data_IF_682453219196
#
_entry.id   IF_682453219196
#
_cell.length_a   1.000
_cell.length_b   1.000
_cell.length_c   1.000
_cell.angle_alpha   90.00
_cell.angle_beta   90.00
_cell.angle_gamma   90.00
#
_symmetry.space_group_name_H-M   'P 1'
#
loop_
_entity.id
_entity.type
_entity.pdbx_description
1 polymer ?
#
# COMPACT_ATOMS: atom_id res chain seq x y z
N UNK A 1 38.20 16.34 -30.26
CA UNK A 1 37.81 15.72 -30.65
C UNK A 1 37.57 15.29 -31.97
N UNK A 2 37.20 14.04 -32.21
CA UNK A 2 37.21 13.98 -33.80
C UNK A 2 36.16 13.15 -34.40
N UNK A 3 34.57 13.95 -34.42
CA UNK A 3 33.40 13.20 -34.86
C UNK A 3 32.97 11.99 -35.74
N UNK A 4 34.14 11.92 -36.59
CA UNK A 4 34.14 11.11 -37.87
C UNK A 4 34.86 9.76 -37.05
N UNK A 5 35.77 9.61 -35.84
CA UNK A 5 36.50 8.74 -35.26
C UNK A 5 35.58 7.22 -34.69
N UNK A 6 34.92 6.41 -34.98
CA UNK A 6 33.61 5.55 -34.54
C UNK A 6 34.55 4.83 -32.90
N UNK A 7 36.03 5.16 -32.27
CA UNK A 7 36.25 4.60 -31.64
C UNK A 7 36.29 5.84 -30.46
N UNK A 8 35.30 7.23 -31.27
CA UNK A 8 35.33 8.09 -29.66
C UNK A 8 33.59 8.44 -29.84
N UNK A 9 32.90 7.56 -30.13
CA UNK A 9 31.23 7.68 -30.11
C UNK A 9 31.02 6.66 -29.10
N UNK A 10 30.99 7.23 -27.45
CA UNK A 10 30.56 6.39 -26.74
C UNK A 10 29.17 6.68 -26.18
N UNK A 11 28.16 5.14 -25.87
CA UNK A 11 27.09 4.95 -25.15
C UNK A 11 27.96 4.71 -24.06
N UNK A 12 27.68 5.66 -23.05
CA UNK A 12 27.34 5.01 -21.82
C UNK A 12 26.22 4.75 -21.29
N UNK A 13 26.19 3.96 -20.26
CA UNK A 13 24.75 3.28 -19.67
C UNK A 13 25.21 3.48 -18.30
N UNK A 14 24.41 3.66 -17.63
CA UNK A 14 24.75 4.14 -16.02
C UNK A 14 22.83 3.64 -15.35
N UNK A 15 23.45 2.62 -14.27
CA UNK A 15 22.47 2.18 -13.43
C UNK A 15 22.46 3.44 -12.35
N UNK A 16 21.38 4.24 -11.84
CA UNK A 16 21.05 5.24 -11.26
C UNK A 16 21.45 4.61 -9.66
N UNK A 17 20.47 3.54 -9.51
CA UNK A 17 20.55 2.45 -8.22
C UNK A 17 21.63 2.06 -7.48
N UNK A 18 22.73 1.48 -8.33
CA UNK A 18 23.82 0.89 -7.88
C UNK A 18 25.12 2.01 -8.01
N UNK A 19 25.41 2.90 -8.85
CA UNK A 19 25.71 3.74 -9.53
C UNK A 19 26.68 3.09 -10.85
N UNK A 20 26.96 1.97 -10.75
CA UNK A 20 27.86 0.89 -11.72
C UNK A 20 27.28 1.63 -13.33
N UNK A 21 28.43 1.99 -14.19
CA UNK A 21 28.86 2.67 -15.01
C UNK A 21 29.13 1.51 -16.24
N UNK A 22 28.96 1.34 -17.66
CA UNK A 22 29.14 0.87 -18.51
C UNK A 22 29.28 1.66 -20.06
N UNK A 23 30.49 1.57 -20.36
CA UNK A 23 31.08 2.16 -21.68
C UNK A 23 30.84 1.17 -22.53
N UNK A 24 30.05 1.34 -23.90
CA UNK A 24 30.27 0.72 -25.06
C UNK A 24 30.60 1.57 -26.46
N UNK A 25 31.31 1.42 -26.97
CA UNK A 25 31.68 2.14 -28.48
C UNK A 25 30.48 1.48 -29.32
N UNK A 26 30.20 2.52 -29.87
CA UNK A 26 28.96 2.45 -30.97
C UNK A 26 30.01 3.00 -32.72
N UNK A 27 29.13 2.66 -33.40
CA UNK A 27 29.73 2.91 -34.81
C UNK A 27 28.65 4.11 -35.05
N UNK A 28 28.88 4.70 -36.54
CA UNK A 28 27.93 5.62 -36.83
C UNK A 28 26.50 4.86 -37.27
N UNK A 29 26.31 4.08 -37.50
CA UNK A 29 25.24 2.80 -37.90
C UNK A 29 24.16 2.48 -36.45
N UNK A 30 24.82 2.89 -35.52
CA UNK A 30 24.51 2.36 -34.65
C UNK A 30 24.68 1.32 -33.99
N UNK A 31 25.80 0.77 -34.47
CA UNK A 31 26.31 -0.78 -34.10
C UNK A 31 27.19 -0.94 -33.01
N UNK A 32 27.12 -1.58 -31.88
CA UNK A 32 28.25 -1.97 -30.28
C UNK A 32 28.83 -3.53 -31.27
N UNK A 33 30.11 -3.08 -30.78
CA UNK A 33 31.03 -4.14 -31.07
C UNK A 33 31.37 -4.46 -29.95
N UNK A 34 30.86 -5.59 -28.83
CA UNK A 34 31.47 -6.36 -27.50
C UNK A 34 31.09 -7.69 -27.57
N UNK A 35 32.47 -8.28 -26.93
CA UNK A 35 33.12 -9.40 -26.47
C UNK A 35 33.05 -10.13 -27.68
N UNK A 36 33.73 -9.45 -28.90
CA UNK A 36 33.46 -10.29 -30.47
C UNK A 36 32.37 -10.60 -31.06
N UNK A 37 30.93 -9.69 -30.56
CA UNK A 37 29.83 -9.87 -31.22
C UNK A 37 30.04 -8.27 -31.40
N UNK A 38 28.75 -8.44 -32.86
CA UNK A 38 28.22 -7.20 -33.18
C UNK A 38 26.97 -6.74 -32.87
N UNK A 39 26.21 -6.31 -32.17
CA UNK A 39 25.02 -5.83 -31.68
C UNK A 39 24.49 -4.35 -32.53
N UNK A 40 23.44 -4.51 -33.08
CA UNK A 40 21.98 -3.43 -33.70
C UNK A 40 22.08 -2.80 -32.73
N UNK A 41 21.79 -1.29 -32.13
CA UNK A 41 21.29 -0.72 -31.19
C UNK A 41 19.45 -0.54 -31.87
N UNK A 42 19.00 -0.93 -33.45
CA UNK A 42 17.50 -0.90 -33.43
C UNK A 42 16.67 -1.79 -32.46
N UNK A 43 17.70 -3.28 -32.18
CA UNK A 43 17.12 -4.22 -31.68
C UNK A 43 17.02 -3.94 -30.36
N UNK A 44 18.06 -3.05 -29.56
CA UNK A 44 17.64 -3.14 -28.32
C UNK A 44 16.98 -2.49 -27.73
N UNK A 45 17.03 -1.06 -28.97
CA UNK A 45 16.57 0.15 -28.22
C UNK A 45 15.34 0.00 -28.10
N UNK A 46 14.04 1.19 -27.91
CA UNK A 46 12.50 1.38 -28.45
C UNK A 46 12.97 2.67 -29.98
N UNK A 47 11.86 2.69 -30.87
CA UNK A 47 12.10 3.21 -31.62
C UNK A 47 12.65 5.15 -31.64
N UNK A 48 11.81 5.19 -30.58
CA UNK A 48 12.28 6.81 -29.74
C UNK A 48 13.39 6.92 -29.64
N UNK A 49 14.04 6.27 -28.68
CA UNK A 49 15.65 6.15 -28.45
C UNK A 49 16.30 6.23 -29.74
N UNK A 50 15.99 4.92 -30.36
CA UNK A 50 17.53 4.78 -31.53
C UNK A 50 16.97 5.99 -32.35
N UNK A 51 15.93 6.74 -32.92
CA UNK A 51 15.79 7.81 -33.31
C UNK A 51 16.37 9.03 -33.07
N UNK A 52 16.49 8.96 -31.63
CA UNK A 52 17.12 10.16 -31.00
C UNK A 52 18.59 9.90 -31.08
N UNK A 53 18.95 8.79 -30.73
CA UNK A 53 20.25 8.07 -30.34
C UNK A 53 20.72 8.90 -32.57
N UNK A 54 20.32 8.06 -32.97
CA UNK A 54 20.38 8.37 -34.31
C UNK A 54 20.55 10.24 -35.03
N UNK A 55 19.74 10.64 -34.30
CA UNK A 55 19.80 12.24 -35.02
C UNK A 55 21.09 13.11 -34.20
N UNK A 56 21.43 12.41 -33.34
CA UNK A 56 22.38 13.15 -32.23
C UNK A 56 23.59 12.30 -32.94
N UNK A 57 23.93 11.24 -33.27
CA UNK A 57 24.91 10.98 -34.34
C UNK A 57 25.18 11.30 -35.62
N UNK A 58 24.26 11.68 -36.06
CA UNK A 58 23.98 12.32 -37.29
C UNK A 58 24.81 14.54 -37.35
N UNK A 59 24.48 14.59 -36.10
CA UNK A 59 24.45 15.86 -35.85
C UNK A 59 25.47 15.84 -35.06
N UNK A 60 26.05 14.84 -34.53
CA UNK A 60 27.48 15.10 -33.25
C UNK A 60 26.98 16.06 -32.58
N UNK A 61 26.21 16.04 -32.02
CA UNK A 61 25.65 16.09 -30.87
C UNK A 61 25.35 15.15 -29.82
N UNK A 62 25.75 15.74 -28.20
CA UNK A 62 25.48 14.37 -26.94
C UNK A 62 24.14 14.51 -26.98
N UNK A 63 23.53 13.63 -26.63
CA UNK A 63 22.28 12.85 -25.97
C UNK A 63 22.38 11.94 -24.89
N UNK A 64 21.22 12.06 -24.47
CA UNK A 64 20.64 11.10 -23.13
C UNK A 64 19.34 10.62 -23.26
N UNK A 65 19.03 9.49 -23.00
CA UNK A 65 17.75 9.32 -22.71
C UNK A 65 17.39 8.19 -21.56
N UNK A 66 16.56 8.23 -21.45
CA UNK A 66 16.13 6.55 -20.34
C UNK A 66 15.97 5.40 -20.78
N UNK A 67 16.79 4.49 -20.88
CA UNK A 67 16.40 2.93 -21.04
C UNK A 67 14.63 2.46 -19.95
N UNK A 68 13.74 2.12 -20.89
CA UNK A 68 12.49 1.06 -20.15
C UNK A 68 13.27 0.19 -20.02
N UNK A 69 12.62 -0.22 -19.11
CA UNK A 69 12.57 -2.11 -18.15
C UNK A 69 13.04 -3.13 -19.72
N UNK A 70 12.11 -2.71 -20.47
CA UNK A 70 12.25 -4.12 -21.82
C UNK A 70 13.38 -3.63 -22.37
N UNK A 71 13.84 -2.49 -22.86
CA UNK A 71 15.29 -2.21 -23.39
C UNK A 71 15.97 -2.40 -22.30
N UNK A 72 16.00 -2.07 -21.09
CA UNK A 72 17.25 -2.59 -20.37
C UNK A 72 17.93 -4.28 -20.27
N UNK A 73 16.06 -4.86 -20.32
CA UNK A 73 16.18 -6.70 -20.32
C UNK A 73 16.81 -7.20 -21.12
N UNK A 74 16.85 -6.29 -22.59
CA UNK A 74 17.23 -6.75 -23.38
C UNK A 74 19.21 -6.61 -23.63
N UNK A 75 19.40 -5.65 -23.45
CA UNK A 75 20.48 -5.21 -22.71
C UNK A 75 21.34 -6.55 -21.72
N UNK A 76 20.73 -6.44 -21.10
CA UNK A 76 21.77 -7.70 -19.66
C UNK A 76 21.52 -8.66 -20.25
N UNK A 77 19.97 -9.69 -21.17
CA UNK A 77 20.14 -10.61 -21.54
C UNK A 77 21.21 -10.55 -23.15
N UNK A 78 22.28 -9.26 -23.48
CA UNK A 78 22.89 -9.81 -24.48
C UNK A 78 24.26 -9.56 -23.67
N UNK A 79 24.57 -9.75 -22.45
CA UNK A 79 25.76 -9.29 -21.39
C UNK A 79 26.20 -7.67 -21.92
N UNK A 80 25.21 -6.94 -22.33
CA UNK A 80 25.61 -5.19 -22.63
C UNK A 80 25.87 -4.70 -21.20
N UNK A 81 25.25 -5.09 -20.30
CA UNK A 81 25.21 -4.26 -18.82
C UNK A 81 24.96 -5.32 -17.88
N UNK A 82 25.93 -5.26 -17.07
CA UNK A 82 25.69 -5.87 -15.69
C UNK A 82 25.16 -5.05 -14.84
N UNK A 83 24.07 -4.89 -14.56
CA UNK A 83 23.27 -4.20 -13.81
C UNK A 83 22.96 -5.83 -12.89
N UNK A 84 23.25 -4.88 -11.45
CA UNK A 84 22.92 -6.24 -10.31
C UNK A 84 21.60 -5.84 -10.35
N UNK A 85 20.39 -6.49 -10.52
CA UNK A 85 18.91 -6.40 -10.10
C UNK A 85 19.07 -6.07 -8.76
N UNK A 86 18.90 -5.07 -8.16
CA UNK A 86 18.25 -4.94 -6.61
C UNK A 86 17.97 -6.03 -6.50
N UNK A 87 17.44 -6.95 -5.37
CA UNK A 87 16.80 -8.25 -5.18
C UNK A 87 15.67 -7.98 -4.80
N UNK A 88 14.47 -7.66 -5.89
CA UNK A 88 13.28 -7.61 -5.84
C UNK A 88 12.44 -8.38 -5.77
N UNK A 89 12.60 -9.72 -6.10
CA UNK A 89 11.96 -10.59 -5.81
C UNK A 89 11.68 -11.00 -4.51
N UNK A 90 12.40 -11.39 -3.51
CA UNK A 90 12.12 -11.06 -1.69
C UNK A 90 11.73 -10.54 -1.66
N UNK A 91 12.05 -9.31 -1.34
CA UNK A 91 11.82 -7.96 -0.76
C UNK A 91 10.49 -7.80 -1.17
N UNK A 92 9.88 -7.64 -2.35
CA UNK A 92 8.60 -7.37 -2.42
C UNK A 92 7.36 -8.55 -2.22
N UNK A 93 8.04 -9.88 -2.10
CA UNK A 93 7.04 -10.97 -1.71
C UNK A 93 7.34 -10.84 -0.57
N UNK A 94 8.06 -10.95 0.63
CA UNK A 94 7.80 -10.42 2.17
C UNK A 94 7.01 -9.30 1.91
N UNK A 95 7.10 -7.87 1.51
CA UNK A 95 6.25 -7.05 1.72
C UNK A 95 4.66 -7.08 1.68
N UNK A 96 4.33 -8.00 0.16
CA UNK A 96 2.92 -8.58 0.56
C UNK A 96 2.47 -8.94 1.41
N UNK A 97 3.39 -10.11 1.77
CA UNK A 97 2.84 -11.29 2.85
C UNK A 97 2.61 -10.51 4.32
N UNK A 98 3.74 -8.79 4.35
CA UNK A 98 3.36 -8.46 5.41
C UNK A 98 1.89 -7.45 5.16
N UNK A 99 1.59 -7.28 3.99
CA UNK A 99 0.19 -6.19 3.65
C UNK A 99 -0.46 -7.18 4.05
N UNK A 100 -0.29 -8.49 3.48
CA UNK A 100 -1.64 -9.81 3.58
C UNK A 100 -2.07 -9.78 5.20
N UNK A 101 -0.90 -10.21 6.10
CA UNK A 101 -0.79 -9.98 7.53
C UNK A 101 -1.87 -9.31 8.32
N UNK A 102 -0.79 -7.62 8.04
CA UNK A 102 -1.82 -6.75 8.20
C UNK A 102 -3.30 -6.21 7.71
N UNK A 103 -3.76 -6.79 7.06
CA UNK A 103 -5.11 -7.17 6.29
C UNK A 103 -5.76 -7.64 7.33
N UNK A 104 -5.41 -9.33 7.78
CA UNK A 104 -5.73 -9.98 8.37
C UNK A 104 -5.69 -9.65 9.71
N UNK A 105 -4.77 -8.91 10.25
CA UNK A 105 -4.83 -8.66 11.37
C UNK A 105 -5.74 -7.24 12.24
N UNK A 106 -5.96 -6.38 10.86
CA UNK A 106 -7.28 -5.08 11.03
C UNK A 106 -8.62 -6.09 10.65
N UNK A 107 -8.83 -7.06 10.52
CA UNK A 107 -10.11 -7.80 10.34
C UNK A 107 -10.59 -8.44 11.91
N UNK A 108 -10.21 -8.85 12.39
CA UNK A 108 -9.85 -9.57 13.33
C UNK A 108 -9.55 -8.93 14.99
N UNK A 109 -9.00 -7.31 14.77
CA UNK A 109 -8.95 -6.20 14.91
C UNK A 109 -10.97 -5.33 15.73
N UNK A 110 -11.41 -5.52 13.80
CA UNK A 110 -12.98 -4.75 13.92
C UNK A 110 -13.97 -6.01 14.34
N UNK A 111 -13.96 -7.14 14.07
CA UNK A 111 -14.56 -8.09 14.56
C UNK A 111 -14.59 -7.63 16.79
N UNK A 112 -13.12 -7.75 17.09
CA UNK A 112 -13.32 -7.27 18.54
C UNK A 112 -13.81 -5.99 18.90
N UNK A 113 -13.77 -5.59 18.06
CA UNK A 113 -14.43 -4.00 17.99
C UNK A 113 -16.35 -3.96 18.29
N UNK A 114 -16.67 -4.94 17.32
CA UNK A 114 -17.93 -4.51 17.18
C UNK A 114 -18.50 -5.71 18.32
N UNK A 115 -17.84 -6.95 18.61
CA UNK A 115 -18.50 -7.33 20.37
C UNK A 115 -17.94 -6.73 21.35
N UNK A 116 -17.43 -5.62 21.50
CA UNK A 116 -16.94 -4.96 22.35
C UNK A 116 -18.56 -3.45 22.67
N UNK A 117 -18.37 -3.59 21.61
CA UNK A 117 -19.90 -2.74 21.22
C UNK A 117 -21.21 -3.31 21.39
N UNK A 118 -21.04 -4.65 21.31
CA UNK A 118 -22.68 -5.20 21.56
C UNK A 118 -22.37 -5.41 23.28
N UNK A 119 -21.36 -5.59 23.85
CA UNK A 119 -21.60 -6.00 25.61
C UNK A 119 -21.50 -4.56 25.78
N UNK A 120 -21.33 -3.30 25.78
CA UNK A 120 -21.54 -1.71 26.18
C UNK A 120 -23.00 -1.90 25.61
N UNK A 121 -23.72 -1.76 24.81
CA UNK A 121 -24.93 -1.50 24.54
C UNK A 121 -26.21 -2.34 25.43
N UNK A 122 -25.28 -3.88 25.85
CA UNK A 122 -26.13 -4.92 26.52
C UNK A 122 -25.87 -4.09 28.07
N UNK A 123 -25.03 -3.70 28.44
CA UNK A 123 -24.99 -3.18 29.55
C UNK A 123 -25.63 -2.00 29.88
N UNK A 124 -25.80 -0.84 28.51
CA UNK A 124 -26.29 0.19 28.73
C UNK A 124 -27.99 0.16 29.43
N UNK A 125 -28.36 -0.96 28.16
CA UNK A 125 -29.44 -1.23 28.78
C UNK A 125 -30.17 -2.29 29.62
N UNK A 126 -29.06 -3.19 30.50
CA UNK A 126 -29.31 -3.53 31.69
C UNK A 126 -29.31 -2.56 32.99
N UNK A 127 -28.58 -1.77 32.74
CA UNK A 127 -28.82 0.14 33.83
C UNK A 127 -29.43 0.40 34.01
N UNK A 128 -30.74 0.89 32.29
CA UNK A 128 -31.41 1.26 32.23
C UNK A 128 -32.97 0.61 33.06
N UNK A 129 -32.80 -0.52 32.52
CA UNK A 129 -33.87 -1.63 33.23
C UNK A 129 -33.66 -1.43 34.48
N UNK A 130 -32.28 -1.79 35.49
CA UNK A 130 -32.00 -1.20 37.29
C UNK A 130 -32.43 -0.01 37.44
N UNK A 131 -32.60 1.21 36.51
CA UNK A 131 -32.80 1.99 37.08
C UNK A 131 -34.23 2.64 36.93
N UNK A 132 -34.94 1.73 35.93
CA UNK A 132 -36.44 1.60 36.18
C UNK A 132 -37.08 0.98 37.09
N UNK A 133 -36.62 0.40 37.76
CA UNK A 133 -36.61 -0.78 38.97
C UNK A 133 -36.55 -0.19 39.77
N UNK A 134 -35.16 0.68 40.14
CA UNK A 134 -35.56 1.09 41.35
C UNK A 134 -36.17 2.55 41.58
N UNK A 135 -36.86 2.94 40.43
CA UNK A 135 -37.75 4.11 40.30
C UNK A 135 -38.88 3.66 40.10
N UNK A 136 -39.50 2.47 39.87
CA UNK A 136 -41.15 1.83 40.03
C UNK A 136 -40.80 1.58 42.13
N UNK A 137 -39.72 1.12 42.65
CA UNK A 137 -39.77 0.62 43.63
C UNK A 137 -39.91 1.86 44.60
N UNK A 138 -39.07 2.83 44.03
CA UNK A 138 -39.23 3.99 45.59
C UNK A 138 -40.79 4.90 45.34
N UNK A 139 -41.47 4.68 43.74
CA UNK A 139 -42.72 5.20 43.48
C UNK A 139 -43.95 4.05 44.56
N UNK A 140 -43.54 2.80 44.54
CA UNK A 140 -44.16 1.59 45.81
C UNK A 140 -44.09 2.38 46.96
N UNK A 141 -43.19 2.43 47.39
CA UNK A 141 -42.58 3.39 48.92
C UNK A 141 -42.76 4.42 49.46
N UNK A 142 -43.20 5.06 48.26
CA UNK A 142 -43.98 6.70 48.38
C UNK A 142 -44.76 6.66 49.99
N UNK A 143 -44.73 7.23 50.73
CA UNK A 143 -45.27 8.12 51.97
C UNK A 143 -46.63 8.15 51.39
N UNK A 144 -46.69 8.60 50.56
CA UNK A 144 -48.39 8.98 49.73
C UNK A 144 -48.94 8.09 48.97
N UNK A 145 -48.52 6.57 48.60
CA UNK A 145 -48.81 5.66 48.60
C UNK A 145 -49.04 4.20 49.57
N UNK A 146 -47.95 4.59 50.73
CA UNK A 146 -48.73 3.96 51.96
C UNK A 146 -49.47 4.58 53.11
N UNK A 147 -49.57 5.89 52.63
CA UNK A 147 -51.22 6.32 53.42
C UNK A 147 -52.42 6.40 52.92
N UNK A 148 -52.42 6.06 51.38
CA UNK A 148 -53.58 5.51 50.90
C UNK A 148 -53.87 4.39 51.43
N UNK A 149 -52.56 3.49 51.12
CA UNK A 149 -52.60 1.80 51.68
C UNK A 149 -53.38 1.84 53.12
N UNK A 150 -52.82 2.63 53.80
CA UNK A 150 -53.41 2.77 55.46
C UNK A 150 -55.14 3.64 55.53
N UNK A 151 -54.84 4.10 55.07
CA UNK A 151 -56.64 4.96 54.25
C UNK A 151 -57.84 3.82 53.93
N UNK A 152 -57.42 3.23 52.94
CA UNK A 152 -57.85 1.96 52.24
C UNK A 152 -58.34 0.74 53.51
N UNK A 153 -57.29 0.72 54.63
CA UNK A 153 -56.96 -0.31 55.15
C UNK A 153 -57.95 0.05 56.19
N UNK A 154 -57.77 1.24 57.12
CA UNK A 154 -58.69 2.24 57.57
C UNK A 154 -60.31 2.48 57.41
N UNK A 155 -60.37 2.41 56.48
CA UNK A 155 -61.64 2.33 55.99
C UNK A 155 -62.64 0.95 55.79
N UNK A 156 -61.82 -0.04 55.65
CA UNK A 156 -62.35 -1.40 55.31
C UNK A 156 -62.36 -1.55 57.06
N UNK A 157 -61.41 -1.38 57.97
CA UNK A 157 -61.92 -1.87 59.37
C UNK A 157 -62.68 -0.91 59.89
N UNK A 158 -63.17 0.06 59.67
CA UNK A 158 -64.36 1.03 60.28
C UNK A 158 -65.74 0.57 59.53
N UNK A 159 -65.89 0.05 58.21
CA UNK A 159 -66.88 -0.59 58.13
C UNK A 159 -67.64 -1.93 58.51
N UNK A 160 -66.65 -2.44 59.26
CA UNK A 160 -67.07 -3.72 59.95
C UNK A 160 -67.59 -3.97 61.04
N UNK A 161 -67.52 -2.17 61.97
CA UNK A 161 -67.84 -2.10 63.61
C UNK A 161 -69.10 -1.07 62.89
N UNK A 162 -70.69 -1.61 62.68
CA UNK A 162 -71.98 -1.24 63.00
C UNK A 162 -72.79 -2.33 62.32
#
# INVERSE_FOLDING_TARGET
>A
YEPDNPKQQVLLVKDLTTNNEQELNISKNGNIEYNNKNYNLKDLLSEKNYNELQSSIKQNQPTSFLLSKNELNKMQQQNLVSIKQAPNKSALDALKDEVSTLKSQNKGLKNKFQTIEKFFNQDKEAMKRFDQYLSNNKELNSPEKQREKELASKKVKKGIEL
#
